data_IF_700443991623
#
_entry.id   IF_700443991623
#
_cell.length_a   1.000
_cell.length_b   1.000
_cell.length_c   1.000
_cell.angle_alpha   90.00
_cell.angle_beta   90.00
_cell.angle_gamma   90.00
#
_symmetry.space_group_name_H-M   'P 1'
#
loop_
_entity.id
_entity.type
_entity.pdbx_description
1 polymer ?
#
# COMPACT_ATOMS: atom_id res chain seq x y z
N UNK A 1 -19.37 17.19 -15.01
CA UNK A 1 -19.27 16.44 -16.07
C UNK A 1 -18.17 15.11 -16.33
N UNK A 2 -18.62 14.06 -16.50
CA UNK A 2 -17.76 13.30 -16.78
C UNK A 2 -16.88 13.42 -18.39
N UNK A 3 -15.76 13.27 -17.74
CA UNK A 3 -14.55 13.61 -18.75
C UNK A 3 -14.46 12.30 -19.83
N UNK A 4 -15.37 12.76 -21.18
CA UNK A 4 -15.33 11.10 -21.40
C UNK A 4 -13.89 10.87 -22.40
N UNK A 5 -12.95 11.05 -21.83
CA UNK A 5 -11.61 10.51 -22.57
C UNK A 5 -10.81 9.50 -21.35
N UNK A 6 -11.28 10.29 -19.96
CA UNK A 6 -11.23 9.34 -18.91
C UNK A 6 -11.79 8.13 -18.93
N UNK A 7 -13.27 7.85 -19.09
CA UNK A 7 -13.67 6.81 -19.19
C UNK A 7 -13.20 6.12 -20.08
N UNK A 8 -12.99 6.51 -21.33
CA UNK A 8 -12.56 5.45 -22.59
C UNK A 8 -10.84 4.74 -22.15
N UNK A 9 -10.06 5.89 -21.25
CA UNK A 9 -8.88 5.24 -20.51
C UNK A 9 -9.11 4.23 -19.82
N UNK A 10 -9.80 4.09 -18.29
CA UNK A 10 -10.47 3.09 -17.33
C UNK A 10 -10.54 2.49 -17.93
N UNK A 11 -11.77 2.25 -19.15
CA UNK A 11 -12.54 1.04 -19.56
C UNK A 11 -11.06 0.39 -20.62
N UNK A 12 -10.39 0.66 -20.94
CA UNK A 12 -9.33 0.23 -21.45
C UNK A 12 -8.55 -0.60 -20.75
N UNK A 13 -8.20 0.15 -19.79
CA UNK A 13 -6.69 -0.40 -18.70
C UNK A 13 -7.38 -0.78 -17.39
N UNK A 14 -8.14 -1.03 -16.95
CA UNK A 14 -9.04 -1.57 -15.73
C UNK A 14 -8.47 -3.10 -15.16
N UNK A 15 -8.81 -3.57 -16.33
CA UNK A 15 -8.65 -4.98 -16.09
C UNK A 15 -7.04 -5.56 -16.15
N UNK A 16 -6.49 -4.61 -16.93
CA UNK A 16 -4.34 -5.29 -16.68
C UNK A 16 -4.05 -4.20 -15.40
N UNK A 17 -4.64 -2.67 -14.84
CA UNK A 17 -4.14 -2.59 -13.61
C UNK A 17 -4.48 -3.32 -12.36
N UNK A 18 -5.82 -4.00 -12.18
CA UNK A 18 -6.54 -5.21 -11.08
C UNK A 18 -5.37 -6.37 -11.40
N UNK A 19 -5.08 -6.82 -12.28
CA UNK A 19 -3.91 -7.73 -12.04
C UNK A 19 -2.75 -7.84 -11.91
N UNK A 20 -2.04 -6.28 -12.52
CA UNK A 20 -0.91 -5.92 -12.03
C UNK A 20 -0.76 -5.43 -9.82
N UNK A 21 -2.05 -5.03 -9.69
CA UNK A 21 -2.61 -4.73 -8.82
C UNK A 21 -2.48 -5.40 -7.71
N UNK A 22 -3.24 -6.86 -8.10
CA UNK A 22 -3.27 -8.06 -7.34
C UNK A 22 -1.76 -8.90 -7.37
N UNK A 23 -0.50 -8.84 -8.04
CA UNK A 23 0.97 -9.32 -8.38
C UNK A 23 2.03 -8.47 -7.06
N UNK A 24 1.21 -7.07 -7.30
CA UNK A 24 1.85 -6.38 -6.17
C UNK A 24 2.20 -6.41 -4.79
N UNK A 25 2.95 -6.41 -4.27
CA UNK A 25 2.79 -6.55 -2.83
C UNK A 25 2.17 -5.22 -2.27
N UNK A 26 1.66 -5.80 -1.10
CA UNK A 26 0.55 -4.85 -0.19
C UNK A 26 1.00 -5.11 1.13
N UNK A 27 0.55 -3.64 1.95
CA UNK A 27 0.91 -4.04 3.37
C UNK A 27 -0.32 -5.05 4.05
N UNK A 28 -0.95 -5.27 3.12
CA UNK A 28 -2.01 -7.02 4.19
C UNK A 28 -1.50 -7.78 3.76
N UNK A 29 -0.04 -8.01 2.86
CA UNK A 29 0.71 -9.30 2.74
C UNK A 29 1.60 -9.45 3.92
N UNK A 30 1.33 -8.51 5.37
CA UNK A 30 2.28 -8.56 6.57
C UNK A 30 1.01 -8.63 8.00
N UNK A 31 1.11 -9.48 8.78
CA UNK A 31 0.34 -9.73 9.95
C UNK A 31 1.30 -8.55 10.60
N UNK A 32 0.80 -7.61 10.98
CA UNK A 32 1.36 -6.62 12.32
C UNK A 32 1.43 -7.65 13.49
N UNK A 33 2.88 -7.17 14.12
CA UNK A 33 3.04 -8.11 15.58
C UNK A 33 2.72 -6.86 16.53
N UNK A 34 3.29 -6.09 16.40
CA UNK A 34 3.50 -4.82 17.32
C UNK A 34 4.23 -3.48 16.77
N UNK A 35 3.88 -2.11 17.06
CA UNK A 35 3.93 -1.00 16.88
C UNK A 35 5.27 -1.05 17.88
N UNK A 36 6.15 -0.29 17.07
CA UNK A 36 8.12 -0.33 17.96
C UNK A 36 8.23 0.94 17.74
N UNK A 37 7.68 2.12 16.87
CA UNK A 37 8.02 3.23 17.59
C UNK A 37 7.42 4.25 16.75
N UNK A 38 6.94 5.40 17.16
CA UNK A 38 6.26 6.53 16.52
C UNK A 38 7.12 7.78 16.29
N UNK A 39 6.92 8.69 15.40
CA UNK A 39 7.43 9.71 14.55
C UNK A 39 6.78 10.76 14.36
N UNK A 40 7.04 11.78 13.53
CA UNK A 40 6.20 12.86 13.07
C UNK A 40 5.67 12.22 11.94
N UNK A 41 6.29 11.69 11.39
CA UNK A 41 5.15 10.96 9.57
C UNK A 41 4.75 9.72 9.60
N UNK A 42 4.30 9.48 10.81
CA UNK A 42 3.87 8.35 11.21
C UNK A 42 4.42 7.23 11.99
N UNK A 43 4.40 5.65 11.86
CA UNK A 43 5.11 4.70 13.04
C UNK A 43 5.30 3.35 12.66
N UNK A 44 6.40 3.14 13.17
CA UNK A 44 7.21 1.58 12.41
C UNK A 44 6.61 0.07 13.50
N UNK A 45 6.26 -0.44 12.57
CA UNK A 45 5.61 -1.69 13.19
C UNK A 45 6.44 -2.79 13.08
N UNK A 46 6.75 -3.35 13.77
CA UNK A 46 7.30 -4.87 13.89
C UNK A 46 5.89 -5.93 13.16
N UNK A 47 6.41 -6.85 11.95
CA UNK A 47 5.51 -7.10 11.20
C UNK A 47 5.94 -8.50 10.70
N UNK A 48 5.18 -9.61 10.59
CA UNK A 48 5.32 -10.78 9.73
C UNK A 48 5.07 -10.70 8.48
N UNK A 49 5.72 -11.30 7.09
CA UNK A 49 5.36 -11.66 6.33
C UNK A 49 4.51 -12.96 5.97
N UNK A 50 3.08 -13.17 5.88
CA UNK A 50 2.08 -14.01 5.96
C UNK A 50 2.94 -15.63 5.53
N UNK A 51 3.28 -15.32 4.23
CA UNK A 51 3.87 -16.41 2.83
C UNK A 51 4.99 -16.34 3.42
N UNK A 52 6.51 -15.55 3.78
CA UNK A 52 7.42 -16.44 4.19
C UNK A 52 7.87 -16.55 5.76
N UNK A 53 6.95 -16.20 6.58
CA UNK A 53 7.19 -15.92 7.73
C UNK A 53 8.02 -15.23 8.47
N UNK A 54 9.25 -14.12 7.70
CA UNK A 54 10.08 -13.35 7.79
C UNK A 54 9.39 -12.19 8.65
N UNK A 55 10.24 -12.04 9.67
CA UNK A 55 10.20 -10.66 10.14
C UNK A 55 10.61 -9.46 10.18
N UNK A 56 10.31 -8.26 9.95
CA UNK A 56 10.68 -7.03 9.43
C UNK A 56 10.44 -5.50 9.99
N UNK A 57 11.19 -4.98 10.45
CA UNK A 57 10.30 -3.58 10.71
C UNK A 57 9.78 -3.05 9.47
N UNK A 58 8.89 -2.30 9.54
CA UNK A 58 7.78 -1.73 8.57
C UNK A 58 7.43 0.00 8.63
N UNK A 59 8.08 0.94 8.48
CA UNK A 59 8.06 2.45 8.59
C UNK A 59 6.73 2.55 7.83
N UNK A 60 5.66 2.53 8.30
CA UNK A 60 4.44 3.51 7.87
C UNK A 60 4.38 5.13 7.43
N UNK A 61 4.16 5.68 6.69
CA UNK A 61 3.92 7.21 6.15
C UNK A 61 2.85 7.50 5.27
N UNK A 62 1.95 8.59 6.24
CA UNK A 62 1.04 9.31 5.98
C UNK A 62 1.58 10.13 4.57
N UNK A 63 0.83 9.86 3.31
CA UNK A 63 1.40 10.71 2.13
C UNK A 63 0.55 12.48 2.43
N UNK A 64 -0.86 11.99 2.99
CA UNK A 64 -0.95 13.91 3.03
C UNK A 64 0.24 14.59 4.11
N UNK A 65 0.53 13.93 5.19
CA UNK A 65 1.67 14.48 6.17
C UNK A 65 2.59 14.76 5.30
N UNK A 66 3.47 13.77 4.55
CA UNK A 66 4.45 14.03 3.90
C UNK A 66 4.90 15.28 3.37
N UNK A 67 3.65 15.69 2.40
CA UNK A 67 3.58 16.97 1.16
C UNK A 67 3.35 18.14 1.70
N UNK A 68 3.09 18.31 3.36
CA UNK A 68 3.07 19.10 3.70
C UNK A 68 4.05 19.88 3.79
#
# INVERSE_FOLDING_TARGET
MRIKSIDSFISRYQQVIEQVSQQRLKGSDFRLLKVIGRGAFGEVQLVRHTLTNNVYAMKLLNKDDMVR
#
